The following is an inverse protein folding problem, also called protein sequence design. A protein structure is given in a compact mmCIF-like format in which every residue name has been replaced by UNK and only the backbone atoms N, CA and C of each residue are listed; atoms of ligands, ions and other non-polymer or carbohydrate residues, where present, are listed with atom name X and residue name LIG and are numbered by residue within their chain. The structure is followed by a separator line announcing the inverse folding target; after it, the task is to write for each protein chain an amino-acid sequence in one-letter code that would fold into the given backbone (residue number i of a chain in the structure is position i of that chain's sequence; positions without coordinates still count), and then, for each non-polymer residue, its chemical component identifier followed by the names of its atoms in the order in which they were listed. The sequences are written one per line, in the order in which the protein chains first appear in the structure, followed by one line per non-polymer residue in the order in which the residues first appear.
data_IF_361204353969
#
_entry.id   IF_361204353969
#
_cell.length_a   1.000
_cell.length_b   1.000
_cell.length_c   1.000
_cell.angle_alpha   90.00
_cell.angle_beta   90.00
_cell.angle_gamma   90.00
#
_symmetry.space_group_name_H-M   'P 1'
#
loop_
_entity.id
_entity.type
_entity.pdbx_description
1 polymer ?
#
# COMPACT_ATOMS: atom_id res chain seq x y z
N UNK A 1 14.98 18.20 -6.31
CA UNK A 1 15.37 17.03 -5.81
C UNK A 1 15.41 17.36 -3.65
N UNK A 2 14.09 17.12 -2.95
CA UNK A 2 14.11 18.11 -1.93
C UNK A 2 15.22 17.18 -0.71
N UNK A 3 15.26 17.83 0.74
CA UNK A 3 16.33 17.22 1.66
C UNK A 3 15.25 15.96 1.73
N UNK A 4 14.06 15.63 1.90
CA UNK A 4 13.60 14.47 2.37
C UNK A 4 13.57 13.11 1.04
N UNK A 5 13.77 13.80 -0.18
CA UNK A 5 13.85 12.66 -1.36
C UNK A 5 15.46 12.19 -0.70
N UNK A 6 16.20 13.26 -0.44
CA UNK A 6 17.50 12.89 -0.39
C UNK A 6 17.68 11.50 1.18
N UNK A 7 17.33 12.37 1.99
CA UNK A 7 17.16 11.37 3.14
C UNK A 7 16.65 10.01 2.90
N UNK A 8 15.34 10.01 2.04
CA UNK A 8 14.94 8.57 2.05
C UNK A 8 16.01 7.70 1.04
N UNK A 9 16.75 8.52 0.13
CA UNK A 9 17.50 8.01 -0.72
C UNK A 9 18.60 7.13 0.08
N UNK A 10 19.16 8.30 0.63
CA UNK A 10 20.28 7.94 1.39
C UNK A 10 20.00 6.51 3.03
N UNK A 11 18.70 6.55 3.47
CA UNK A 11 18.36 5.20 3.80
C UNK A 11 18.05 4.08 3.38
N UNK A 12 17.62 4.14 2.06
CA UNK A 12 17.27 2.68 1.75
C UNK A 12 18.46 2.07 1.87
N UNK A 13 18.41 1.12 2.50
CA UNK A 13 19.40 -0.13 2.23
C UNK A 13 18.65 -1.42 2.11
N UNK A 14 17.60 -1.47 1.63
CA UNK A 14 16.95 -3.11 1.31
C UNK A 14 17.97 -3.57 0.33
N UNK A 15 18.49 -5.12 0.58
CA UNK A 15 19.11 -5.84 -0.19
C UNK A 15 18.27 -6.16 -1.38
N UNK A 16 16.41 -6.52 -1.68
CA UNK A 16 15.96 -6.75 -2.77
C UNK A 16 15.74 -5.43 -3.36
N UNK A 17 16.03 -4.26 -3.01
CA UNK A 17 15.82 -2.84 -3.69
C UNK A 17 16.85 -3.17 -4.68
N UNK A 18 18.42 -3.17 -4.07
CA UNK A 18 19.49 -3.23 -5.06
C UNK A 18 19.83 -4.43 -5.75
N UNK A 19 19.12 -5.65 -5.14
CA UNK A 19 18.81 -6.61 -6.54
C UNK A 19 18.69 -6.44 -7.50
N UNK A 20 17.25 -5.94 -7.33
CA UNK A 20 16.22 -5.70 -8.50
C UNK A 20 16.87 -4.93 -9.55
N UNK A 21 17.39 -4.00 -9.37
CA UNK A 21 18.24 -2.98 -9.87
C UNK A 21 19.26 -2.97 -10.60
N UNK A 22 20.00 -4.62 -10.39
CA UNK A 22 21.26 -4.42 -10.57
C UNK A 22 20.69 -5.55 -12.07
N UNK A 23 19.66 -6.61 -11.46
CA UNK A 23 19.14 -7.52 -12.11
C UNK A 23 18.56 -7.00 -13.56
N UNK A 24 17.51 -5.58 -13.32
CA UNK A 24 17.06 -4.52 -14.37
C UNK A 24 18.28 -3.83 -15.47
N UNK A 25 18.89 -3.51 -14.79
CA UNK A 25 20.11 -2.20 -15.17
C UNK A 25 19.49 -0.99 -14.79
N UNK A 26 20.99 -0.44 -14.83
CA UNK A 26 20.07 0.96 -13.78
C UNK A 26 19.45 1.89 -14.79
N UNK A 27 19.89 1.91 -16.24
CA UNK A 27 19.49 2.99 -16.94
C UNK A 27 17.93 2.93 -16.85
N UNK A 28 16.92 1.36 -16.89
CA UNK A 28 16.01 1.40 -16.86
C UNK A 28 15.40 0.93 -15.36
N UNK A 29 15.76 1.47 -14.64
CA UNK A 29 15.40 0.69 -13.28
C UNK A 29 14.51 2.39 -12.69
N UNK A 30 13.50 2.70 -13.72
CA UNK A 30 12.33 3.84 -13.36
C UNK A 30 10.76 2.85 -13.38
N UNK A 31 10.14 3.83 -12.68
CA UNK A 31 8.61 3.35 -12.82
C UNK A 31 7.84 3.93 -13.97
N UNK A 32 7.30 2.52 -14.56
CA UNK A 32 6.44 2.66 -15.90
C UNK A 32 5.54 3.22 -15.95
N UNK A 33 5.74 4.22 -17.11
CA UNK A 33 4.78 5.35 -17.75
C UNK A 33 3.50 4.89 -17.70
N UNK A 34 2.47 3.45 -17.54
CA UNK A 34 1.45 3.34 -17.34
C UNK A 34 1.22 2.94 -15.94
N UNK A 35 1.99 2.84 -14.97
CA UNK A 35 2.00 2.42 -13.81
C UNK A 35 1.86 3.86 -12.92
N UNK A 36 2.54 4.80 -13.46
CA UNK A 36 2.71 6.28 -12.77
C UNK A 36 1.23 6.94 -13.19
N UNK A 37 0.64 6.73 -14.18
CA UNK A 37 -0.35 7.56 -15.14
C UNK A 37 -2.00 6.81 -13.68
N UNK A 38 -1.87 5.35 -13.63
CA UNK A 38 -2.66 4.63 -12.97
C UNK A 38 -2.80 5.06 -11.61
N UNK A 39 -1.36 5.00 -10.65
CA UNK A 39 -1.46 5.91 -9.57
C UNK A 39 -1.84 6.97 -9.35
N UNK A 40 -1.11 8.09 -10.63
CA UNK A 40 -1.68 9.66 -10.56
C UNK A 40 -3.06 9.69 -10.85
N UNK A 41 -3.70 8.94 -11.86
CA UNK A 41 -5.19 9.45 -12.19
C UNK A 41 -6.06 9.02 -10.30
N UNK A 42 -5.44 7.99 -9.77
CA UNK A 42 -6.28 7.72 -8.55
C UNK A 42 -6.13 8.85 -7.51
N UNK A 43 -4.91 9.15 -7.22
CA UNK A 43 -4.51 10.07 -5.91
C UNK A 43 -4.48 11.35 -6.68
N UNK A 44 -5.26 11.61 -7.41
CA UNK A 44 -5.19 13.53 -8.21
C UNK A 44 -3.91 13.96 -8.53
N UNK A 45 -2.61 12.93 -9.00
CA UNK A 45 -1.10 13.81 -8.53
C UNK A 45 -0.82 13.09 -10.28
N UNK A 46 0.55 14.26 -10.75
CA UNK A 46 1.16 14.01 -11.43
C UNK A 46 2.47 13.29 -11.45
N UNK A 47 2.57 12.19 -11.42
CA UNK A 47 3.76 11.45 -10.69
C UNK A 47 5.50 11.18 -11.99
N UNK A 48 5.86 12.25 -11.78
CA UNK A 48 7.54 12.50 -12.26
C UNK A 48 7.85 11.22 -12.81
N UNK A 49 8.86 11.08 -14.17
CA UNK A 49 9.44 9.93 -14.68
C UNK A 49 11.03 10.07 -13.69
N UNK A 50 11.18 10.99 -13.42
CA UNK A 50 12.15 10.70 -12.40
C UNK A 50 11.64 10.55 -11.18
N UNK A 51 10.87 10.61 -10.34
CA UNK A 51 10.53 10.40 -8.79
C UNK A 51 10.86 9.20 -8.28
N UNK A 52 11.13 8.95 -6.63
CA UNK A 52 12.00 8.22 -6.17
C UNK A 52 11.21 6.99 -5.90
N UNK A 53 11.63 6.17 -5.96
CA UNK A 53 10.94 4.93 -5.74
C UNK A 53 11.64 3.86 -4.94
N UNK A 54 11.53 3.09 -4.16
CA UNK A 54 11.80 2.29 -3.34
C UNK A 54 10.88 0.94 -2.96
N UNK A 55 11.18 -0.21 -3.16
CA UNK A 55 10.42 -1.63 -2.15
C UNK A 55 10.88 -1.78 -1.42
N UNK A 56 9.73 -2.46 -0.35
CA UNK A 56 9.89 -2.97 0.56
C UNK A 56 10.49 -1.97 1.61
N UNK A 57 10.06 -0.61 1.60
CA UNK A 57 10.93 0.41 3.02
C UNK A 57 10.38 0.82 4.01
N UNK A 58 11.25 0.53 4.77
CA UNK A 58 11.28 0.04 6.03
C UNK A 58 10.32 1.44 6.95
N UNK A 59 9.48 0.98 7.58
CA UNK A 59 8.65 2.50 8.00
C UNK A 59 9.63 3.24 9.23
N UNK A 60 10.77 2.34 9.98
CA UNK A 60 11.60 3.45 11.06
C UNK A 60 12.26 3.71 10.04
N UNK A 61 13.03 3.47 8.85
CA UNK A 61 13.80 4.32 7.91
C UNK A 61 12.95 5.88 7.67
N UNK A 62 11.49 5.70 7.13
CA UNK A 62 10.81 6.88 6.72
C UNK A 62 10.80 7.68 7.94
N UNK A 63 10.20 7.26 8.94
CA UNK A 63 10.37 8.18 10.03
C UNK A 63 11.69 8.98 10.31
N UNK A 64 12.23 7.94 10.47
CA UNK A 64 13.97 8.93 10.93
C UNK A 64 14.36 9.54 9.51
N UNK A 65 13.74 9.44 7.81
CA UNK A 65 13.76 10.50 7.03
C UNK A 65 13.46 11.95 7.17
N UNK A 66 11.89 11.33 7.38
CA UNK A 66 11.16 12.90 8.05
C UNK A 66 11.94 13.17 9.17
N UNK A 67 11.91 12.95 10.72
CA UNK A 67 12.68 13.56 11.54
C UNK A 67 13.56 14.50 11.17
N UNK A 68 14.83 13.69 10.52
CA UNK A 68 15.82 14.37 10.21
C UNK A 68 16.00 15.28 9.31
N UNK A 69 14.63 15.26 8.38
CA UNK A 69 14.48 16.50 7.44
C UNK A 69 14.07 17.74 7.87
N UNK A 70 12.91 17.40 8.87
CA UNK A 70 12.08 18.88 9.51
C UNK A 70 12.15 18.95 10.79
N UNK A 71 13.30 18.31 11.86
CA UNK A 71 13.90 18.44 12.75
C UNK A 71 14.99 17.72 13.14
N UNK A 72 16.24 18.73 12.24
CA UNK A 72 17.91 18.29 11.98
C UNK A 72 18.03 18.88 13.60
N UNK A 73 19.16 17.86 13.99
CA UNK A 73 19.51 18.15 15.37
C UNK A 73 21.22 18.07 15.04
N UNK A 74 21.55 18.90 15.50
CA UNK A 74 23.49 19.55 14.80
C UNK A 74 24.57 18.14 15.17
N UNK A 75 24.01 17.21 16.12
CA UNK A 75 25.08 16.06 16.11
C UNK A 75 24.72 14.49 15.38
N UNK A 76 23.82 14.69 14.66
CA UNK A 76 23.03 12.99 13.98
C UNK A 76 22.52 12.48 15.07
N UNK A 77 22.78 12.60 16.55
CA UNK A 77 21.57 12.06 17.58
C UNK A 77 20.33 12.76 17.68
N UNK A 78 19.65 11.69 17.33
CA UNK A 78 18.25 12.12 17.95
C UNK A 78 17.69 11.06 19.10
N UNK A 79 17.01 11.99 19.77
CA UNK A 79 15.84 11.64 20.96
C UNK A 79 15.20 10.20 20.32
N UNK A 80 15.21 9.16 21.47
CA UNK A 80 14.12 8.29 20.94
C UNK A 80 12.91 8.44 21.44
N UNK A 81 12.40 9.82 20.35
CA UNK A 81 10.96 10.21 20.67
C UNK A 81 10.22 9.49 19.35
N UNK A 82 10.80 8.78 18.44
CA UNK A 82 10.25 8.09 17.14
C UNK A 82 10.23 6.79 17.80
N UNK A 83 9.21 6.67 17.92
CA UNK A 83 8.90 4.66 18.33
C UNK A 83 9.61 3.47 17.54
N UNK A 84 11.01 3.66 17.46
CA UNK A 84 11.75 2.66 16.31
C UNK A 84 11.68 1.21 16.86
N UNK A 85 10.86 0.83 16.81
CA UNK A 85 10.34 -0.58 17.02
C UNK A 85 11.13 -1.59 16.95
N UNK A 86 11.79 -1.59 15.62
CA UNK A 86 12.77 -2.47 15.00
C UNK A 86 11.74 -3.61 14.74
N UNK A 87 10.30 -3.41 14.92
CA UNK A 87 9.77 -4.28 13.98
C UNK A 87 9.96 -4.38 12.41
N UNK A 88 10.06 -5.35 12.01
CA UNK A 88 10.05 -5.08 10.53
C UNK A 88 8.63 -5.15 9.79
N UNK A 89 8.49 -3.61 9.75
CA UNK A 89 7.30 -3.65 9.22
C UNK A 89 7.47 -2.65 7.92
N UNK A 90 7.48 -2.91 6.04
CA UNK A 90 8.09 -2.62 5.32
C UNK A 90 6.61 -1.75 4.77
N UNK A 91 6.95 -0.91 3.35
CA UNK A 91 6.20 -0.24 2.98
C UNK A 91 6.77 -1.21 1.26
N UNK A 92 5.47 -1.79 0.76
CA UNK A 92 5.94 -2.61 -0.41
C UNK A 92 6.39 -1.72 -1.37
N UNK A 93 5.48 -1.03 -1.85
CA UNK A 93 6.48 0.31 -2.71
C UNK A 93 6.54 1.87 -2.02
N UNK A 94 7.32 2.59 -1.84
CA UNK A 94 7.56 4.19 -1.85
C UNK A 94 7.67 4.69 -2.73
N UNK A 95 7.16 5.50 -3.13
CA UNK A 95 6.88 6.78 -4.29
C UNK A 95 7.14 8.37 -3.16
N UNK A 96 8.14 9.13 -3.95
CA UNK A 96 8.74 10.31 -3.48
C UNK A 96 8.90 11.10 -4.29
N UNK A 97 8.23 12.27 -4.48
CA UNK A 97 8.55 13.30 -6.01
C UNK A 97 8.04 14.95 -5.03
N UNK A 98 8.80 15.87 -5.62
CA UNK A 98 8.53 17.55 -4.95
C UNK A 98 7.51 17.56 -6.39
N UNK A 99 6.07 18.22 -5.65
CA UNK A 99 4.91 18.89 -6.74
C UNK A 99 4.99 20.13 -5.84
N UNK A 100 5.32 21.14 -6.67
CA UNK A 100 5.92 22.55 -6.38
C UNK A 100 6.53 22.52 -4.75
N UNK A 101 6.23 23.34 -3.87
CA UNK A 101 6.84 23.50 -2.50
C UNK A 101 6.41 22.39 -1.39
N UNK A 102 6.07 21.04 -1.88
CA UNK A 102 5.56 20.07 -1.03
C UNK A 102 6.13 18.21 -2.23
N UNK A 103 6.66 18.08 -1.00
CA UNK A 103 7.07 16.97 -1.12
C UNK A 103 6.06 15.63 -1.23
N UNK A 104 5.35 15.45 -2.23
CA UNK A 104 4.66 14.33 -2.90
C UNK A 104 5.25 12.70 -1.59
N UNK A 105 4.30 12.10 -0.98
CA UNK A 105 4.78 10.59 -0.32
C UNK A 105 3.60 9.54 -0.88
N UNK A 106 3.92 8.80 -1.64
CA UNK A 106 2.61 7.72 -1.80
C UNK A 106 3.29 6.46 -1.12
N UNK A 107 2.82 5.78 -0.35
CA UNK A 107 2.42 4.68 0.16
C UNK A 107 1.83 3.90 -0.61
N UNK A 108 2.36 2.69 -0.73
CA UNK A 108 1.45 1.67 -1.55
C UNK A 108 2.00 0.38 -0.37
N UNK A 109 1.05 -0.63 -0.67
CA UNK A 109 0.69 -1.56 0.25
C UNK A 109 0.15 -2.43 -1.14
N UNK A 110 0.80 -3.78 -0.97
CA UNK A 110 0.52 -4.64 -2.16
C UNK A 110 0.29 -6.01 -1.89
N UNK A 111 -0.82 -6.75 -2.30
CA UNK A 111 -1.41 -7.75 -1.73
C UNK A 111 -1.30 -9.01 -2.89
N UNK A 112 -0.67 -9.84 -3.64
CA UNK A 112 -0.84 -11.32 -4.08
C UNK A 112 -1.79 -11.82 -4.10
N UNK A 113 -2.56 -12.19 -3.02
CA UNK A 113 -3.39 -13.18 -2.85
C UNK A 113 -4.60 -12.49 -2.23
N UNK A 114 -5.85 -12.77 -2.46
CA UNK A 114 -6.89 -12.20 -1.99
C UNK A 114 -7.40 -10.76 -1.77
N UNK A 115 -8.09 -10.36 -0.81
CA UNK A 115 -8.46 -9.18 -0.57
C UNK A 115 -7.76 -8.74 0.82
N UNK A 116 -7.68 -6.71 0.78
CA UNK A 116 -7.68 -6.44 2.36
C UNK A 116 -8.31 -6.34 3.06
N UNK A 117 -8.14 -6.97 4.10
CA UNK A 117 -9.83 -7.06 5.52
C UNK A 117 -9.52 -5.95 5.87
N UNK A 118 -10.56 -5.24 6.44
CA UNK A 118 -10.71 -4.13 7.44
C UNK A 118 -9.54 -3.78 8.92
N UNK A 119 -9.26 -5.52 9.15
CA UNK A 119 -8.30 -5.36 10.48
C UNK A 119 -6.84 -4.97 9.78
N UNK A 120 -6.62 -5.85 8.64
CA UNK A 120 -5.51 -5.56 8.19
C UNK A 120 -4.85 -4.33 8.03
N UNK A 121 -6.15 -3.49 7.64
CA UNK A 121 -5.86 -1.88 7.04
C UNK A 121 -5.89 -0.76 8.36
N UNK A 122 -6.68 -1.04 9.76
CA UNK A 122 -6.84 -0.31 10.76
C UNK A 122 -5.33 -0.76 11.42
N UNK A 123 -4.80 -1.73 11.30
CA UNK A 123 -3.18 -2.05 12.07
C UNK A 123 -2.57 -1.27 11.04
N UNK A 124 -1.90 -1.32 9.51
CA UNK A 124 -1.39 -0.63 9.36
C UNK A 124 -1.79 1.15 9.47
N UNK A 125 -3.43 1.67 9.38
CA UNK A 125 -3.20 3.04 9.61
C UNK A 125 -3.07 3.55 11.15
N UNK A 126 -2.84 2.84 11.67
CA UNK A 126 -2.41 3.01 13.28
C UNK A 126 -1.31 3.19 13.71
N UNK A 127 -0.46 2.26 12.77
CA UNK A 127 1.20 2.82 12.79
C UNK A 127 1.69 3.75 12.11
N UNK A 128 0.75 3.65 10.37
CA UNK A 128 1.19 5.42 9.93
C UNK A 128 0.88 6.49 10.84
N UNK A 129 -0.49 6.31 11.52
CA UNK A 129 -0.57 7.21 12.43
C UNK A 129 0.50 7.79 13.18
N UNK A 130 1.40 6.87 13.48
CA UNK A 130 2.57 7.39 14.75
C UNK A 130 3.68 8.23 13.78
N UNK A 131 3.46 8.24 12.75
CA UNK A 131 4.68 8.71 12.10
C UNK A 131 4.05 10.19 11.52
N UNK A 132 2.97 10.13 10.86
CA UNK A 132 2.37 11.81 10.25
C UNK A 132 1.41 11.69 11.16
N UNK A 133 1.00 11.22 12.12
CA UNK A 133 -0.14 12.06 12.91
C UNK A 133 -1.51 11.20 13.02
N UNK A 134 -2.53 11.88 13.97
CA UNK A 134 -3.79 11.43 13.74
C UNK A 134 -4.55 12.64 13.25
N UNK A 135 -4.19 13.78 13.02
CA UNK A 135 -4.93 14.67 11.98
C UNK A 135 -3.76 15.34 11.27
N UNK A 136 -4.97 16.13 10.41
CA UNK A 136 -3.98 17.18 9.28
C UNK A 136 -3.02 18.09 9.73
N UNK A 137 -3.47 18.67 11.50
CA UNK A 137 -2.53 19.22 12.06
C UNK A 137 -0.74 19.01 12.44
N UNK A 138 -0.99 17.65 12.13
CA UNK A 138 0.40 17.09 12.53
C UNK A 138 1.00 16.98 11.19
N UNK A 139 0.64 17.07 9.94
CA UNK A 139 1.43 17.14 8.77
C UNK A 139 2.73 18.36 9.12
N UNK A 140 3.75 18.10 9.16
CA UNK A 140 5.03 18.63 8.93
C UNK A 140 4.72 19.71 7.51
N UNK A 141 4.68 21.05 7.33
CA UNK A 141 4.74 21.97 6.73
C UNK A 141 5.47 21.50 5.13
N UNK A 142 5.15 21.27 4.33
CA UNK A 142 5.76 20.72 3.06
C UNK A 142 6.29 19.28 2.80
N UNK A 143 5.18 18.28 3.67
CA UNK A 143 4.87 17.05 2.95
C UNK A 143 3.38 16.57 2.83
N UNK A 144 3.47 16.05 1.93
CA UNK A 144 1.97 15.07 1.69
C UNK A 144 2.01 13.58 1.69
N UNK A 145 1.29 13.10 2.44
CA UNK A 145 1.20 11.58 2.28
C UNK A 145 0.21 11.18 2.00
N UNK A 146 0.32 10.00 0.88
CA UNK A 146 -0.89 9.56 0.47
C UNK A 146 -0.72 7.77 0.50
N UNK A 147 -1.97 7.01 1.15
CA UNK A 147 -2.05 5.81 0.86
C UNK A 147 -2.71 4.84 0.10
N UNK A 148 -1.95 4.03 -0.84
CA UNK A 148 -3.01 3.19 -2.13
C UNK A 148 -3.12 1.83 -1.61
N UNK A 149 -3.70 1.32 -1.85
CA UNK A 149 -4.00 -0.51 -1.48
C UNK A 149 -3.77 -0.96 -3.56
N UNK A 150 -3.11 -1.97 -3.16
CA UNK A 150 -2.73 -2.66 -4.59
C UNK A 150 -2.90 -4.35 -4.36
N UNK A 151 -3.83 -4.45 -5.07
CA UNK A 151 -4.21 -6.34 -4.86
C UNK A 151 -4.94 -6.71 -6.34
N UNK A 152 -5.49 -8.22 -6.45
CA UNK A 152 -6.02 -8.35 -8.02
C UNK A 152 -7.26 -7.97 -7.87
N UNK A 153 -8.21 -8.03 -6.43
CA UNK A 153 -9.70 -7.46 -6.42
C UNK A 153 -9.42 -6.51 -5.33
N UNK A 154 -10.51 -5.39 -5.70
CA UNK A 154 -10.98 -4.66 -4.75
C UNK A 154 -11.54 -5.39 -3.08
N UNK A 155 -10.98 -3.92 -2.21
CA UNK A 155 -11.81 -4.65 -1.52
C UNK A 155 -13.43 -3.98 -0.87
N UNK A 156 -14.10 -4.89 -0.83
CA UNK A 156 -15.44 -4.86 -0.27
C UNK A 156 -15.22 -3.93 1.02
N UNK A 157 -16.23 -2.55 1.50
CA UNK A 157 -16.46 -1.92 2.88
C UNK A 157 -14.95 -1.95 3.85
N UNK A 158 -14.07 -1.06 2.77
CA UNK A 158 -12.83 -0.09 3.35
C UNK A 158 -13.13 1.55 3.14
N UNK A 159 -14.21 1.69 3.23
CA UNK A 159 -14.64 3.21 3.29
C UNK A 159 -14.49 3.59 4.96
N UNK A 160 -13.94 5.05 5.11
CA UNK A 160 -13.91 5.77 6.17
C UNK A 160 -15.07 5.16 7.03
N UNK A 161 -16.09 5.23 6.58
CA UNK A 161 -17.46 5.30 7.28
C UNK A 161 -17.77 3.65 8.04
N UNK A 162 -17.41 2.60 7.25
CA UNK A 162 -16.81 1.53 7.06
C UNK A 162 -15.94 1.27 8.40
N UNK A 163 -14.75 1.71 8.62
CA UNK A 163 -13.73 1.98 9.30
C UNK A 163 -14.65 1.97 10.71
N UNK A 164 -14.95 3.45 10.96
CA UNK A 164 -15.49 4.13 11.98
C UNK A 164 -16.28 3.63 12.44
N UNK A 165 -17.42 2.74 11.87
CA UNK A 165 -18.20 1.85 11.79
C UNK A 165 -17.92 0.59 12.70
N UNK A 166 -17.22 0.02 12.44
CA UNK A 166 -16.27 -1.01 12.95
C UNK A 166 -15.37 -0.98 13.94
N UNK A 167 -15.16 0.09 14.22
CA UNK A 167 -14.01 0.62 15.15
C UNK A 167 -14.50 1.68 15.75
N UNK A 168 -15.31 2.19 16.58
CA UNK A 168 -15.96 3.16 17.33
C UNK A 168 -14.78 3.75 18.01
N UNK A 169 -14.61 4.86 18.14
CA UNK A 169 -13.73 6.12 18.83
C UNK A 169 -12.45 5.71 17.90
N UNK A 170 -12.21 4.76 17.13
CA UNK A 170 -10.90 5.40 16.56
C UNK A 170 -10.70 6.83 15.79
N UNK A 171 -9.47 7.88 16.27
CA UNK A 171 -9.19 8.76 15.28
C UNK A 171 -8.49 8.38 13.71
N UNK A 172 -9.59 8.05 13.07
CA UNK A 172 -8.70 8.10 11.63
C UNK A 172 -8.30 9.30 10.94
N UNK A 173 -6.80 9.03 10.48
CA UNK A 173 -6.53 10.69 9.94
C UNK A 173 -6.85 10.57 8.26
N UNK A 174 -7.09 11.71 7.63
CA UNK A 174 -7.84 12.24 7.06
C UNK A 174 -7.66 12.02 5.73
N UNK A 175 -6.15 11.77 5.23
CA UNK A 175 -5.14 11.95 4.38
C UNK A 175 -4.98 10.83 3.55
N UNK A 176 -5.14 9.32 4.44
CA UNK A 176 -5.10 7.84 3.59
C UNK A 176 -6.33 7.60 2.47
N UNK A 177 -7.86 8.77 2.43
CA UNK A 177 -8.82 8.56 1.86
C UNK A 177 -8.72 9.39 0.81
N UNK A 178 -9.42 9.63 0.30
CA UNK A 178 -9.44 9.67 -1.41
C UNK A 178 -11.41 9.55 -1.28
N UNK A 179 -12.21 10.30 -1.81
CA UNK A 179 -13.20 10.45 -1.82
C UNK A 179 -14.12 9.50 -0.62
N UNK A 180 -13.63 9.49 0.65
CA UNK A 180 -14.29 8.71 1.70
C UNK A 180 -13.45 7.40 1.67
N UNK A 181 -12.87 6.75 0.52
CA UNK A 181 -11.98 5.33 0.48
C UNK A 181 -10.81 5.63 0.63
N UNK A 182 -10.32 4.53 0.58
CA UNK A 182 -8.38 4.10 0.23
C UNK A 182 -8.35 3.86 -0.76
N UNK A 183 -7.51 4.67 -1.72
CA UNK A 183 -7.39 4.41 -3.19
C UNK A 183 -7.22 3.07 -3.14
N UNK A 184 -7.33 2.68 -4.34
CA UNK A 184 -7.06 1.27 -4.84
C UNK A 184 -6.58 1.17 -6.55
N UNK A 185 -5.75 0.18 -6.79
CA UNK A 185 -5.29 -0.06 -7.78
C UNK A 185 -5.18 -1.77 -8.19
N UNK A 186 -5.49 -2.03 -9.45
CA UNK A 186 -5.17 -3.93 -9.64
C UNK A 186 -3.95 -3.92 -9.98
N UNK A 187 -3.39 -5.20 -9.34
CA UNK A 187 -2.43 -5.85 -9.41
C UNK A 187 -2.69 -6.59 -10.28
N UNK A 188 -1.77 -6.41 -11.45
CA UNK A 188 -2.48 -7.88 -12.37
C UNK A 188 -1.04 -8.96 -12.54
N UNK A 189 -2.14 -10.32 -12.12
CA UNK A 189 -1.05 -11.36 -11.78
C UNK A 189 -1.69 -11.94 -12.53
N UNK A 190 -0.72 -13.31 -13.25
CA UNK A 190 -1.03 -14.29 -13.65
C UNK A 190 -2.44 -15.30 -13.15
N UNK A 191 -2.94 -15.91 -14.26
CA UNK A 191 -4.33 -16.35 -13.43
C UNK A 191 -3.45 -17.98 -13.12
N UNK A 192 -2.51 -18.06 -13.40
CA UNK A 192 -1.70 -19.72 -13.33
C UNK A 192 -0.93 -20.08 -12.08
N UNK A 193 -1.04 -18.86 -11.07
CA UNK A 193 -0.25 -18.97 -9.84
C UNK A 193 -0.90 -19.98 -9.01
N UNK A 194 0.06 -20.61 -8.51
CA UNK A 194 -0.44 -22.09 -7.57
C UNK A 194 0.18 -21.76 -5.66
N UNK A 195 -0.28 -21.99 -5.09
CA UNK A 195 -0.03 -21.73 -3.78
C UNK A 195 -0.17 -23.52 -3.17
N UNK A 196 1.06 -23.44 -2.07
CA UNK A 196 1.34 -24.48 -1.75
C UNK A 196 0.34 -24.63 -0.05
N UNK A 197 -0.28 -25.15 -0.15
CA UNK A 197 -1.51 -25.78 1.30
C UNK A 197 -1.03 -26.57 1.54
N UNK A 198 -1.65 -26.77 3.14
CA UNK A 198 -1.23 -28.05 4.07
C UNK A 198 -2.15 -29.18 3.95
N UNK A 199 -1.56 -30.00 3.58
CA UNK A 199 -3.32 -31.11 3.89
C UNK A 199 -2.96 -32.29 4.69
N UNK A 200 -3.38 -33.43 4.69
CA UNK A 200 -2.92 -34.74 5.50
C UNK A 200 -2.95 -35.51 3.81
N UNK A 201 -2.78 -37.16 3.91
CA UNK A 201 -2.60 -38.14 3.19
C UNK A 201 -3.03 -38.38 2.01
N UNK A 202 -4.54 -37.76 2.36
CA UNK A 202 -5.36 -37.92 1.54
C UNK A 202 -5.52 -36.86 0.86
N UNK A 203 -5.16 -35.17 1.12
CA UNK A 203 -5.13 -34.16 0.46
C UNK A 203 -5.95 -33.22 1.03
N UNK A 204 -7.05 -33.85 2.11
CA UNK A 204 -8.06 -33.06 2.47
C UNK A 204 -7.09 -31.62 3.96
N UNK A 205 -7.52 -30.49 3.54
CA UNK A 205 -7.41 -29.25 4.41
C UNK A 205 -6.96 -29.37 5.79
N UNK A 206 -6.42 -30.14 6.32
CA UNK A 206 -5.69 -30.39 8.20
C UNK A 206 -4.37 -29.65 8.53
N UNK A 207 -4.20 -29.25 9.74
CA UNK A 207 -2.75 -29.14 10.16
C UNK A 207 -2.03 -30.76 10.00
N UNK A 208 -1.29 -31.17 9.12
CA UNK A 208 -0.73 -32.30 8.89
C UNK A 208 0.75 -32.36 7.71
N UNK A 209 1.28 -33.48 8.10
CA UNK A 209 2.88 -33.48 7.38
C UNK A 209 3.06 -33.44 5.97
N UNK A 210 1.65 -32.98 5.45
CA UNK A 210 2.01 -32.96 3.54
C UNK A 210 1.38 -31.31 3.22
N UNK A 211 1.44 -31.79 1.88
CA UNK A 211 1.37 -30.31 0.95
C UNK A 211 0.82 -31.16 -0.28
N UNK A 212 0.13 -30.13 -1.13
CA UNK A 212 -0.41 -29.89 -2.50
C UNK A 212 -0.77 -28.28 -3.13
N UNK A 213 -0.22 -28.36 -4.39
CA UNK A 213 -0.26 -27.42 -4.80
C UNK A 213 -1.96 -27.16 -5.08
N UNK A 214 -2.38 -25.90 -4.91
CA UNK A 214 -4.09 -25.37 -5.68
C UNK A 214 -3.56 -24.49 -6.40
N UNK A 215 -4.96 -23.97 -7.18
CA UNK A 215 -4.88 -22.87 -8.31
C UNK A 215 -4.90 -21.56 -6.62
N UNK A 216 -4.02 -20.31 -6.80
CA UNK A 216 -4.02 -19.24 -5.95
C UNK A 216 -5.48 -18.45 -5.93
N UNK A 217 -6.37 -18.02 -5.12
CA UNK A 217 -7.36 -17.71 -5.01
C UNK A 217 -7.04 -16.02 -5.58
N UNK A 218 -6.38 -15.87 -6.54
CA UNK A 218 -6.17 -14.73 -7.12
C UNK A 218 -8.29 -13.58 -6.95
N UNK A 219 -8.27 -12.64 -6.25
CA UNK A 219 -9.34 -12.31 -5.87
C UNK A 219 -10.72 -12.31 -7.36
N UNK A 220 -11.51 -12.77 -7.22
CA UNK A 220 -12.61 -12.41 -8.53
C UNK A 220 -13.33 -11.31 -8.30
N UNK A 221 -12.77 -10.27 -9.13
CA UNK A 221 -13.60 -8.81 -9.18
C UNK A 221 -14.78 -8.86 -9.26
N UNK A 222 -15.74 -8.77 -8.37
CA UNK A 222 -17.41 -9.08 -8.51
C UNK A 222 -18.08 -8.23 -9.57
N UNK A 223 -18.41 -9.76 -11.12
CA UNK A 223 -19.61 -9.72 -11.82
C UNK A 223 -20.47 -10.47 -10.73
N UNK A 224 -21.42 -10.14 -10.08
CA UNK A 224 -23.01 -10.68 -10.32
C UNK A 224 -23.20 -9.97 -11.00
N UNK A 225 -23.42 -9.98 -12.00
CA UNK A 225 -23.91 -9.63 -13.66
C UNK A 225 -25.68 -10.63 -13.17
N UNK A 226 -26.47 -9.68 -12.15
CA UNK A 226 -28.02 -10.20 -11.91
C UNK A 226 -28.62 -10.31 -13.28
N UNK A 227 -28.79 -11.10 -14.04
CA UNK A 227 -29.56 -11.52 -15.21
C UNK A 227 -30.80 -11.82 -14.58
N UNK A 228 -32.03 -10.42 -14.72
CA UNK A 228 -32.78 -10.66 -14.68
C UNK A 228 -33.23 -11.00 -15.84
N UNK A 229 -33.92 -12.45 -16.39
CA UNK A 229 -34.85 -13.16 -16.74
C UNK A 229 -36.02 -12.00 -17.12
N UNK A 230 -36.42 -11.60 -17.57
CA UNK A 230 -37.65 -11.20 -18.59
C UNK A 230 -38.50 -12.43 -19.06
N UNK A 231 -39.13 -13.27 -17.97
CA UNK A 231 -40.23 -13.92 -18.36
C UNK A 231 -41.92 -13.33 -18.82
N UNK A 232 -41.33 -12.69 -19.57
CA UNK A 232 -43.11 -12.85 -20.43
C UNK A 232 -44.11 -13.71 -20.07
N UNK A 233 -44.44 -14.12 -19.63
CA UNK A 233 -45.77 -14.73 -20.13
C UNK A 233 -46.92 -13.89 -20.29
N UNK A 234 -47.11 -14.39 -21.77
CA UNK A 234 -48.69 -13.87 -22.10
C UNK A 234 -49.61 -14.85 -21.68
N UNK A 235 -50.57 -14.74 -20.86
CA UNK A 235 -51.74 -15.85 -20.90
C UNK A 235 -52.99 -14.31 -21.08
N UNK A 236 -53.61 -14.36 -22.04
CA UNK A 236 -54.67 -13.88 -23.09
C UNK A 236 -55.72 -14.90 -22.33
N UNK A 237 -56.48 -14.92 -21.56
CA UNK A 237 -58.25 -15.39 -21.69
C UNK A 237 -59.08 -14.55 -20.35
#
# INVERSE_FOLDING_TARGET
MSPLITQLRRLNRKERFYVMRAAVGEERFALGDDFRRQVGEKLGLDIPGDAFFAIDYHLDWLSVAIEATFRPQGKHIYRDTIAINQNQEDIDLLIAFDAEEVTQLVLIEAKGVGTWTRKQVMSKLTRLEKIFGASDAGFQVGLRPHLLLMSPAASLKLGRLDLEKKFPGASLPSWPFTDGHIPWVELKLPKDLQEPVRCDEDGEHKLGGYWQLQDSKIGKAGQKVQTTEDSDEHTSE
#
